data_IF_255353618229
#
_entry.id   IF_255353618229
#
_cell.length_a   1.000
_cell.length_b   1.000
_cell.length_c   1.000
_cell.angle_alpha   90.00
_cell.angle_beta   90.00
_cell.angle_gamma   90.00
#
_symmetry.space_group_name_H-M   'P 1'
#
loop_
_entity.id
_entity.type
_entity.pdbx_description
1 polymer ?
#
# COMPACT_ATOMS: atom_id res chain seq x y z
N UNK A 1 -16.80 -18.76 1.68
CA UNK A 1 -16.15 -18.71 0.32
C UNK A 1 -17.22 -17.93 -0.78
N UNK A 2 -17.54 -16.93 0.07
CA UNK A 2 -19.02 -16.75 -0.80
C UNK A 2 -19.51 -15.87 -2.13
N UNK A 3 -18.07 -15.02 -2.43
CA UNK A 3 -18.27 -14.17 -3.42
C UNK A 3 -17.87 -15.04 -5.10
N UNK A 4 -17.87 -16.11 -4.80
CA UNK A 4 -18.27 -16.70 -6.67
C UNK A 4 -17.04 -16.29 -7.38
N UNK A 5 -15.44 -15.72 -6.89
CA UNK A 5 -14.27 -14.92 -7.93
C UNK A 5 -13.83 -16.53 -8.30
N UNK A 6 -13.13 -16.10 -9.62
CA UNK A 6 -12.86 -17.48 -10.37
C UNK A 6 -11.15 -16.93 -9.98
N UNK A 7 -10.85 -15.53 -10.29
CA UNK A 7 -9.54 -15.70 -10.05
C UNK A 7 -8.80 -15.15 -8.95
N UNK A 8 -7.99 -15.11 -8.03
CA UNK A 8 -6.91 -14.68 -6.87
C UNK A 8 -6.29 -14.04 -7.91
N UNK A 9 -5.05 -12.75 -6.95
CA UNK A 9 -3.80 -12.44 -7.35
C UNK A 9 -2.96 -11.45 -6.65
N UNK A 10 -1.77 -11.10 -7.18
CA UNK A 10 -1.23 -10.62 -6.30
C UNK A 10 -1.04 -9.06 -6.50
N UNK A 11 -1.20 -7.89 -5.77
CA UNK A 11 -0.75 -6.67 -5.86
C UNK A 11 0.71 -6.17 -6.37
N UNK A 12 1.62 -7.37 -5.77
CA UNK A 12 3.18 -6.97 -5.58
C UNK A 12 3.78 -6.97 -7.01
N UNK A 13 3.03 -7.40 -7.78
CA UNK A 13 3.33 -7.02 -9.77
C UNK A 13 3.56 -6.25 -10.38
N UNK A 14 2.90 -5.42 -9.27
CA UNK A 14 3.20 -4.20 -10.47
C UNK A 14 4.36 -3.25 -9.79
N UNK A 15 4.85 -4.02 -8.61
CA UNK A 15 6.28 -3.50 -7.94
C UNK A 15 7.21 -3.48 -8.81
N UNK A 16 8.14 -2.35 -9.29
CA UNK A 16 9.49 -2.04 -10.19
C UNK A 16 10.36 -3.29 -9.28
N UNK A 17 10.60 -3.44 -8.66
CA UNK A 17 11.38 -3.87 -7.29
C UNK A 17 11.48 -5.19 -7.07
N UNK A 18 9.80 -6.43 -7.23
CA UNK A 18 9.81 -7.42 -7.47
C UNK A 18 9.82 -8.40 -8.38
N UNK A 19 10.26 -9.15 -7.65
CA UNK A 19 10.43 -10.64 -9.06
C UNK A 19 9.35 -11.41 -9.57
N UNK A 20 8.64 -10.80 -10.21
CA UNK A 20 7.23 -11.22 -10.75
C UNK A 20 7.05 -12.77 -10.77
N UNK A 21 8.37 -13.48 -11.12
CA UNK A 21 8.26 -14.98 -11.65
C UNK A 21 8.09 -15.63 -10.21
N UNK A 22 8.78 -15.34 -9.46
CA UNK A 22 9.09 -16.01 -8.09
C UNK A 22 7.82 -15.68 -7.24
N UNK A 23 6.89 -14.64 -7.27
CA UNK A 23 5.57 -13.93 -7.00
C UNK A 23 4.44 -15.09 -7.84
N UNK A 24 4.77 -15.27 -8.70
CA UNK A 24 3.85 -16.19 -9.95
C UNK A 24 4.17 -17.85 -9.65
N UNK A 25 5.47 -18.16 -9.35
CA UNK A 25 5.33 -19.42 -8.79
C UNK A 25 5.14 -19.72 -7.31
N UNK A 26 4.86 -19.45 -6.46
CA UNK A 26 4.45 -19.16 -5.04
C UNK A 26 2.95 -19.09 -5.52
N UNK A 27 2.17 -18.10 -6.25
CA UNK A 27 0.61 -18.14 -6.09
C UNK A 27 0.45 -19.29 -7.05
N UNK A 28 0.98 -19.90 -8.19
CA UNK A 28 0.53 -21.45 -8.33
C UNK A 28 0.37 -22.64 -7.86
N UNK A 29 1.55 -22.26 -6.60
CA UNK A 29 1.45 -23.38 -5.65
C UNK A 29 0.58 -22.86 -4.78
N UNK A 30 0.31 -22.12 -4.27
CA UNK A 30 -1.21 -21.33 -3.18
C UNK A 30 -2.19 -22.00 -4.18
N UNK A 31 -2.37 -21.83 -5.49
CA UNK A 31 -3.83 -22.38 -6.14
C UNK A 31 -3.65 -23.52 -5.62
N UNK A 32 -2.84 -24.69 -5.90
CA UNK A 32 -2.92 -26.53 -5.43
C UNK A 32 -4.47 -26.75 -3.81
N UNK A 33 -3.91 -25.38 -3.26
CA UNK A 33 -5.06 -25.53 -1.80
C UNK A 33 -6.61 -24.91 -1.84
N UNK A 34 -6.38 -24.19 -3.36
CA UNK A 34 -7.78 -23.38 -2.80
C UNK A 34 -8.58 -23.75 -4.45
N UNK A 35 -9.84 -23.66 -4.60
CA UNK A 35 -10.80 -24.02 -5.73
C UNK A 35 -10.80 -22.98 -7.07
N UNK A 36 -10.40 -21.72 -6.31
CA UNK A 36 -9.80 -20.53 -7.05
C UNK A 36 -8.94 -20.34 -8.08
N UNK A 37 -8.58 -20.06 -9.24
CA UNK A 37 -7.30 -20.02 -10.00
C UNK A 37 -6.39 -18.81 -9.22
N UNK A 38 -5.16 -19.72 -9.74
CA UNK A 38 -4.35 -18.16 -9.41
C UNK A 38 -4.04 -17.20 -11.12
N UNK A 39 -3.93 -15.64 -10.95
CA UNK A 39 -3.92 -15.05 -11.97
C UNK A 39 -2.06 -14.69 -12.37
N UNK A 40 -1.50 -15.56 -13.16
CA UNK A 40 0.15 -15.07 -13.48
C UNK A 40 -0.15 -13.63 -13.77
N UNK A 41 0.65 -12.66 -13.21
CA UNK A 41 0.97 -11.41 -13.58
C UNK A 41 2.20 -10.77 -14.00
N UNK A 42 2.18 -9.52 -14.61
CA UNK A 42 3.44 -8.82 -14.60
C UNK A 42 3.34 -7.67 -14.87
N UNK A 43 2.20 -6.80 -13.89
CA UNK A 43 1.34 -5.42 -14.00
C UNK A 43 2.72 -4.65 -14.41
N UNK A 44 3.86 -4.40 -13.71
CA UNK A 44 4.85 -3.65 -14.09
C UNK A 44 5.22 -3.29 -15.79
N UNK A 45 5.45 -4.87 -16.53
CA UNK A 45 5.40 -4.49 -18.01
C UNK A 45 4.40 -3.12 -18.68
N UNK A 46 5.15 -3.25 -20.14
CA UNK A 46 4.08 -2.68 -20.88
C UNK A 46 4.05 -0.92 -20.05
N UNK A 47 4.80 -0.41 -19.64
CA UNK A 47 4.99 0.52 -18.94
C UNK A 47 4.04 0.66 -17.61
N UNK A 48 3.18 -0.49 -16.94
CA UNK A 48 2.31 -0.97 -15.95
C UNK A 48 2.56 0.24 -15.17
N UNK A 49 3.74 0.04 -14.56
CA UNK A 49 4.00 0.88 -13.34
C UNK A 49 3.98 2.37 -13.22
N UNK A 50 4.00 3.00 -14.87
CA UNK A 50 4.02 4.27 -14.78
C UNK A 50 2.73 4.85 -15.19
N UNK A 51 1.47 3.47 -15.65
CA UNK A 51 0.26 3.38 -15.58
C UNK A 51 -0.87 3.70 -14.65
N UNK A 52 0.15 2.82 -13.31
CA UNK A 52 -0.46 2.79 -11.73
C UNK A 52 -0.22 4.45 -11.30
N UNK A 53 1.47 5.28 -11.61
CA UNK A 53 1.19 6.40 -10.76
C UNK A 53 0.30 7.53 -11.60
N UNK A 54 0.39 7.43 -12.60
CA UNK A 54 -0.97 8.50 -13.76
C UNK A 54 -2.33 7.87 -12.73
N UNK A 55 -3.03 6.75 -13.08
CA UNK A 55 -4.02 6.53 -11.84
C UNK A 55 -4.42 6.91 -10.78
N UNK A 56 -2.77 7.03 -10.09
CA UNK A 56 -3.02 7.60 -8.92
C UNK A 56 -3.45 9.22 -8.71
N UNK A 57 -2.53 10.07 -9.70
CA UNK A 57 -2.57 11.43 -9.89
C UNK A 57 -4.53 11.33 -10.26
N UNK A 58 -5.01 10.57 -11.35
CA UNK A 58 -6.55 10.79 -11.79
C UNK A 58 -7.42 10.14 -10.87
N UNK A 59 -7.06 9.45 -9.97
CA UNK A 59 -7.82 8.93 -9.04
C UNK A 59 -7.83 9.95 -7.48
N UNK A 60 -6.97 10.31 -7.14
CA UNK A 60 -6.63 11.30 -5.82
C UNK A 60 -6.49 10.35 -4.83
N UNK A 61 -5.51 9.45 -5.11
CA UNK A 61 -5.03 8.07 -4.70
C UNK A 61 -3.55 8.36 -4.02
N UNK A 62 -3.91 8.95 -2.66
CA UNK A 62 -2.28 9.01 -2.01
C UNK A 62 -1.25 7.85 -2.01
N UNK A 63 -0.21 8.23 -2.50
CA UNK A 63 0.72 7.47 -2.64
C UNK A 63 2.17 7.59 -1.66
N UNK A 64 1.90 6.65 -0.54
CA UNK A 64 2.65 6.48 0.62
C UNK A 64 3.67 6.15 0.46
N UNK A 65 5.08 6.99 0.48
CA UNK A 65 6.53 7.01 0.44
C UNK A 65 7.15 6.55 1.01
N UNK A 66 6.57 6.62 2.49
CA UNK A 66 7.44 5.86 4.07
C UNK A 66 6.43 5.01 4.47
N UNK A 67 7.05 3.57 4.53
CA UNK A 67 6.59 2.31 5.00
C UNK A 67 5.99 2.61 6.40
N UNK A 68 6.49 3.32 7.39
CA UNK A 68 6.24 3.04 8.68
C UNK A 68 7.68 2.95 9.74
N UNK A 69 8.71 1.79 8.65
CA UNK A 69 9.80 1.06 9.23
C UNK A 69 10.95 2.05 9.57
N UNK A 70 11.66 1.64 10.17
CA UNK A 70 13.08 2.47 10.81
C UNK A 70 13.99 2.17 9.83
N UNK A 71 13.79 1.32 8.81
CA UNK A 71 14.98 0.85 7.80
C UNK A 71 14.64 2.12 6.61
N UNK A 72 13.24 2.31 6.39
CA UNK A 72 13.01 3.64 5.18
C UNK A 72 13.37 4.45 5.79
N UNK A 73 12.79 5.26 7.07
CA UNK A 73 12.88 6.28 7.14
C UNK A 73 14.74 6.68 7.35
N UNK A 74 15.37 5.34 7.84
CA UNK A 74 17.05 5.65 7.11
C UNK A 74 17.35 5.82 6.36
N UNK A 75 17.06 4.90 5.44
CA UNK A 75 17.43 5.42 3.70
C UNK A 75 16.68 6.56 3.06
N UNK A 76 15.68 7.11 3.66
CA UNK A 76 15.14 8.81 3.43
C UNK A 76 15.81 9.48 4.33
N UNK A 77 16.73 9.86 5.20
CA UNK A 77 16.77 10.51 5.95
C UNK A 77 16.18 10.92 6.87
N UNK A 78 15.16 10.57 7.32
CA UNK A 78 13.91 10.97 7.88
C UNK A 78 14.38 10.94 9.57
N UNK A 79 14.29 12.34 9.91
CA UNK A 79 14.48 12.12 11.55
C UNK A 79 13.39 12.16 12.45
N UNK A 80 12.59 10.83 12.48
CA UNK A 80 11.78 10.50 13.48
C UNK A 80 11.38 11.08 15.07
N UNK A 81 12.73 11.74 15.17
CA UNK A 81 12.79 12.85 16.47
C UNK A 81 12.08 13.90 16.43
N UNK A 82 12.87 14.58 15.24
CA UNK A 82 12.10 15.52 15.05
C UNK A 82 10.34 15.67 14.14
N UNK A 83 10.25 14.98 13.56
CA UNK A 83 9.11 14.40 13.13
C UNK A 83 7.68 14.47 14.26
N UNK A 84 8.39 13.63 15.21
CA UNK A 84 7.49 13.41 16.60
C UNK A 84 7.16 15.19 17.50
N UNK A 85 8.04 15.84 17.49
CA UNK A 85 8.30 17.25 17.94
C UNK A 85 7.05 17.83 17.11
N UNK A 86 7.47 17.98 15.67
CA UNK A 86 6.49 18.75 15.08
C UNK A 86 4.79 18.17 14.79
N UNK A 87 4.99 17.57 14.82
CA UNK A 87 3.20 16.49 15.57
C UNK A 87 3.05 16.80 16.93
N UNK A 88 3.66 16.29 18.02
CA UNK A 88 3.22 17.39 19.47
C UNK A 88 2.73 19.14 19.10
N UNK A 89 3.41 19.58 18.45
CA UNK A 89 3.58 20.76 18.55
C UNK A 89 2.60 21.53 18.05
N UNK A 90 2.18 20.57 16.39
CA UNK A 90 0.98 20.96 15.93
C UNK A 90 -0.32 20.30 16.19
N UNK A 91 -0.65 20.03 17.63
CA UNK A 91 -1.73 19.40 18.06
C UNK A 91 -2.11 20.19 19.02
N UNK A 92 -1.14 21.07 19.56
CA UNK A 92 -0.82 22.04 20.75
C UNK A 92 -2.17 23.01 20.54
N UNK A 93 -2.36 23.53 19.57
CA UNK A 93 -3.20 24.67 19.74
C UNK A 93 -5.00 24.02 18.85
N UNK A 94 -5.17 22.46 19.00
CA UNK A 94 -6.15 21.99 17.85
C UNK A 94 -6.91 21.22 19.05
N UNK A 95 -8.15 21.60 18.56
CA UNK A 95 -9.06 21.05 19.55
C UNK A 95 -9.84 19.39 18.67
N UNK A 96 -9.29 18.53 19.10
CA UNK A 96 -9.39 16.74 18.31
C UNK A 96 -11.18 16.94 18.39
N UNK A 97 -11.98 17.24 18.92
CA UNK A 97 -13.23 17.04 18.99
C UNK A 97 -13.84 18.56 17.98
N UNK A 98 -13.51 19.55 17.82
CA UNK A 98 -14.17 20.31 16.88
C UNK A 98 -13.13 20.36 15.99
N UNK A 99 -11.91 20.53 15.66
CA UNK A 99 -11.29 20.64 14.49
C UNK A 99 -11.18 19.34 14.03
N UNK A 100 -11.07 18.59 14.26
CA UNK A 100 -11.54 17.07 13.41
C UNK A 100 -12.34 16.21 13.53
N UNK A 101 -13.75 16.86 13.75
CA UNK A 101 -14.99 16.09 14.14
C UNK A 101 -15.35 15.40 12.88
N UNK A 102 -15.22 15.40 11.67
CA UNK A 102 -15.26 14.89 10.84
C UNK A 102 -14.28 13.24 10.58
N UNK A 103 -12.92 13.34 11.10
CA UNK A 103 -12.24 12.03 11.62
C UNK A 103 -12.95 11.59 12.64
N UNK A 104 -13.60 10.50 12.49
CA UNK A 104 -13.62 9.91 13.51
C UNK A 104 -13.14 8.29 13.97
N UNK A 105 -12.48 8.21 14.59
CA UNK A 105 -11.59 6.46 14.84
C UNK A 105 -12.69 5.75 15.26
N UNK A 106 -13.39 5.03 14.77
CA UNK A 106 -14.04 4.35 15.31
C UNK A 106 -13.21 3.26 15.94
N UNK A 107 -13.19 3.05 17.21
CA UNK A 107 -12.11 2.18 17.57
C UNK A 107 -13.28 1.17 18.57
N UNK A 108 -14.00 0.16 17.78
CA UNK A 108 -14.78 -1.56 18.21
C UNK A 108 -13.89 -1.77 19.60
#
# INVERSE_FOLDING_TARGET
MDLGFDYFGSALTISPHKNSQTINSIGIDVQKIYTTHYLPSDFKKNQGYKRSVEMCEEYDIYRQCYCGCVYAAQAQNIDLVQVKKDATAFMLDKDVEKDYSHIKFIVD
#
